data_IF_620483083434
#
_entry.id   IF_620483083434
#
_cell.length_a   1.000
_cell.length_b   1.000
_cell.length_c   1.000
_cell.angle_alpha   90.00
_cell.angle_beta   90.00
_cell.angle_gamma   90.00
#
_symmetry.space_group_name_H-M   'P 1'
#
loop_
_entity.id
_entity.type
_entity.pdbx_description
1 polymer ?
#
# COMPACT_ATOMS: atom_id res chain seq x y z
N UNK A 1 20.19 36.73 57.38
CA UNK A 1 20.79 35.13 56.82
C UNK A 1 19.56 34.42 56.38
N UNK A 2 18.45 34.07 57.05
CA UNK A 2 17.17 33.05 56.96
C UNK A 2 16.43 33.91 55.79
N UNK A 3 16.30 35.32 55.75
CA UNK A 3 15.06 35.90 54.37
C UNK A 3 16.03 35.49 52.97
N UNK A 4 17.79 35.61 53.33
CA UNK A 4 18.18 35.70 51.82
C UNK A 4 18.14 34.17 51.61
N UNK A 5 17.86 33.06 51.98
CA UNK A 5 17.90 31.51 51.83
C UNK A 5 16.49 31.56 51.23
N UNK A 6 15.55 32.25 51.90
CA UNK A 6 13.95 31.96 51.36
C UNK A 6 14.02 32.47 49.87
N UNK A 7 14.14 33.78 49.48
CA UNK A 7 14.52 34.48 48.35
C UNK A 7 15.74 33.12 47.05
N UNK A 8 16.48 33.31 47.39
CA UNK A 8 17.59 31.74 46.66
C UNK A 8 16.71 30.59 46.08
N UNK A 9 15.80 30.23 47.00
CA UNK A 9 15.32 28.57 47.34
C UNK A 9 13.49 28.97 46.48
N UNK A 10 13.17 30.20 45.84
CA UNK A 10 12.26 30.72 45.23
C UNK A 10 12.72 31.20 43.74
N UNK A 11 13.80 31.89 43.35
CA UNK A 11 14.76 31.64 42.18
C UNK A 11 15.20 30.43 41.38
N UNK A 12 15.20 29.53 42.23
CA UNK A 12 15.42 27.71 41.40
C UNK A 12 13.77 27.35 40.81
N UNK A 13 13.05 27.68 41.30
CA UNK A 13 11.36 26.70 41.37
C UNK A 13 11.08 27.76 39.61
N UNK A 14 11.44 28.92 39.46
CA UNK A 14 11.25 29.78 37.82
C UNK A 14 12.19 29.12 36.99
N UNK A 15 12.85 28.57 37.16
CA UNK A 15 14.01 27.84 36.19
C UNK A 15 13.64 26.66 35.44
N UNK A 16 12.96 25.93 35.79
CA UNK A 16 12.42 24.53 35.71
C UNK A 16 11.21 24.59 34.39
N UNK A 17 11.00 25.55 33.70
CA UNK A 17 10.71 25.00 32.20
C UNK A 17 11.84 24.41 31.50
N UNK A 18 11.94 23.05 31.83
CA UNK A 18 12.38 22.46 30.85
C UNK A 18 11.59 21.99 29.59
N UNK A 19 11.93 23.34 28.51
CA UNK A 19 11.59 22.63 27.24
C UNK A 19 11.88 21.73 27.19
N UNK A 20 10.98 20.67 27.21
CA UNK A 20 10.75 19.24 26.32
C UNK A 20 10.95 19.40 25.03
N UNK A 21 11.85 20.13 24.28
CA UNK A 21 11.81 19.96 22.66
C UNK A 21 11.29 18.18 21.88
N UNK A 22 10.13 18.20 22.06
CA UNK A 22 9.54 17.55 21.18
C UNK A 22 9.96 17.87 19.78
N UNK A 23 10.34 16.69 19.24
CA UNK A 23 11.18 17.17 17.62
C UNK A 23 10.81 18.30 17.10
N UNK A 24 11.54 19.31 16.50
CA UNK A 24 11.26 19.88 15.80
C UNK A 24 9.27 20.04 14.95
N UNK A 25 8.89 20.69 15.35
CA UNK A 25 7.09 21.01 14.54
C UNK A 25 7.72 20.13 12.80
N UNK A 26 6.95 19.30 12.34
CA UNK A 26 7.14 19.05 11.01
C UNK A 26 5.85 20.13 10.18
N UNK A 27 6.41 21.33 9.72
CA UNK A 27 6.02 21.59 8.88
C UNK A 27 5.66 21.21 7.68
N UNK A 28 5.03 20.48 7.16
CA UNK A 28 4.28 19.56 6.36
C UNK A 28 3.87 18.41 5.90
N UNK A 29 4.86 17.23 5.65
CA UNK A 29 4.60 16.29 5.11
C UNK A 29 5.14 15.03 6.28
N UNK A 30 4.90 14.42 6.94
CA UNK A 30 6.12 13.73 7.86
C UNK A 30 7.02 12.66 6.91
N UNK A 31 8.11 13.56 7.04
CA UNK A 31 8.86 11.91 5.74
C UNK A 31 9.41 10.57 6.56
N UNK A 32 9.29 9.85 5.62
CA UNK A 32 9.57 8.48 5.96
C UNK A 32 8.23 7.20 5.61
N UNK A 33 7.75 6.22 6.01
CA UNK A 33 6.98 4.94 5.99
C UNK A 33 5.43 5.61 5.95
N UNK A 34 4.70 5.49 4.91
CA UNK A 34 2.95 5.27 5.46
C UNK A 34 2.79 4.17 5.21
N UNK A 35 1.54 3.89 5.59
CA UNK A 35 0.55 3.11 5.01
C UNK A 35 -0.72 3.64 4.48
N UNK A 36 -0.69 3.14 2.97
CA UNK A 36 -2.21 4.26 2.67
C UNK A 36 -2.84 2.44 2.57
N UNK A 37 -3.98 3.22 2.31
CA UNK A 37 -5.52 2.17 2.00
C UNK A 37 -6.26 3.00 0.90
N UNK A 38 -6.41 2.43 -0.52
CA UNK A 38 -7.56 2.67 -1.36
C UNK A 38 -8.81 2.06 -0.75
N UNK A 39 -9.93 3.09 -1.02
CA UNK A 39 -11.27 2.34 -0.46
C UNK A 39 -12.13 2.22 -2.03
N UNK A 40 -11.62 1.15 -1.98
CA UNK A 40 -12.71 0.33 -3.26
C UNK A 40 -14.21 0.22 -3.12
N UNK A 41 -15.52 -0.25 -3.56
CA UNK A 41 -16.86 0.05 -3.31
C UNK A 41 -17.02 -0.59 -1.94
N UNK A 42 -16.22 -2.30 -1.70
CA UNK A 42 -16.50 -3.29 -0.60
C UNK A 42 -15.55 -3.46 -0.30
N UNK A 43 -13.79 -2.83 -0.61
CA UNK A 43 -12.78 -3.46 -0.31
C UNK A 43 -12.04 -2.45 -0.21
N UNK A 44 -11.17 -2.47 0.92
CA UNK A 44 -9.33 -1.51 1.26
C UNK A 44 -8.53 -2.68 0.83
N UNK A 45 -8.22 -1.73 0.22
CA UNK A 45 -6.60 -2.24 -0.59
C UNK A 45 -5.25 -1.51 -0.01
N UNK A 46 -4.84 -1.90 0.97
CA UNK A 46 -3.57 -1.67 1.58
C UNK A 46 -2.28 -1.70 0.75
N UNK A 47 -1.36 -0.35 0.74
CA UNK A 47 -0.03 -0.39 0.27
C UNK A 47 0.90 0.70 1.23
N UNK A 48 1.88 0.28 0.54
CA UNK A 48 2.99 1.15 1.52
C UNK A 48 3.46 1.99 0.73
N UNK A 49 3.95 3.13 1.40
CA UNK A 49 4.34 4.18 0.48
C UNK A 49 5.61 4.96 1.31
N UNK A 50 6.17 5.61 0.40
CA UNK A 50 7.36 6.30 1.41
C UNK A 50 7.62 8.06 1.08
N UNK A 51 7.71 9.10 1.59
CA UNK A 51 7.81 10.52 1.62
C UNK A 51 9.30 10.72 2.14
N UNK A 52 10.15 11.39 1.28
CA UNK A 52 11.44 11.91 1.94
C UNK A 52 11.58 12.89 2.19
N UNK A 53 11.33 14.06 1.77
CA UNK A 53 10.81 15.70 1.73
C UNK A 53 9.81 16.08 2.18
N UNK A 54 9.85 16.51 3.45
CA UNK A 54 8.27 16.89 3.73
C UNK A 54 7.95 18.30 3.37
N UNK A 55 8.77 19.16 2.70
CA UNK A 55 8.44 20.72 1.96
C UNK A 55 9.31 21.02 0.65
N UNK A 56 8.71 21.84 0.04
CA UNK A 56 8.85 21.88 -1.08
C UNK A 56 10.41 22.72 -1.57
N UNK A 57 11.24 22.80 -0.29
CA UNK A 57 12.61 23.28 -0.88
C UNK A 57 13.58 22.01 -1.37
N UNK A 58 12.98 21.08 -1.43
CA UNK A 58 13.48 19.63 -2.31
C UNK A 58 12.68 19.25 -3.27
N UNK A 59 12.51 18.31 -4.27
CA UNK A 59 12.03 17.53 -4.78
C UNK A 59 11.06 16.57 -4.04
N UNK A 60 9.61 16.71 -3.81
CA UNK A 60 8.88 15.73 -3.01
C UNK A 60 9.29 14.07 -3.71
N UNK A 61 10.05 13.39 -3.42
CA UNK A 61 9.88 12.24 -3.62
C UNK A 61 8.63 11.45 -2.87
N UNK A 62 7.75 10.97 -3.53
CA UNK A 62 6.34 10.31 -3.15
C UNK A 62 6.81 8.67 -3.93
N UNK A 63 6.67 7.83 -3.07
CA UNK A 63 7.58 6.59 -4.20
C UNK A 63 6.28 5.35 -3.18
N UNK A 64 5.15 5.02 -3.81
CA UNK A 64 4.59 3.65 -3.73
C UNK A 64 5.95 2.24 -3.55
N UNK A 65 5.87 1.38 -2.54
CA UNK A 65 6.98 0.50 -2.22
C UNK A 65 6.41 -1.07 -2.40
N UNK A 66 7.02 -1.70 -3.19
CA UNK A 66 6.91 -3.23 -3.23
C UNK A 66 8.38 -3.85 -3.02
N UNK A 67 8.48 -5.04 -2.88
CA UNK A 67 9.27 -6.08 -2.62
C UNK A 67 9.96 -6.01 -4.49
N UNK A 68 9.29 -6.02 -5.04
CA UNK A 68 9.62 -6.06 -5.96
C UNK A 68 9.70 -4.90 -7.58
N UNK A 69 8.97 -3.69 -7.24
CA UNK A 69 9.42 -2.37 -8.38
C UNK A 69 8.44 -1.47 -7.25
N UNK A 70 9.10 -0.51 -7.26
CA UNK A 70 8.95 0.85 -6.64
C UNK A 70 8.04 1.45 -7.83
N UNK A 71 7.06 2.04 -7.34
CA UNK A 71 6.20 3.26 -8.50
C UNK A 71 6.47 4.38 -7.34
N UNK A 72 7.19 5.91 -8.49
CA UNK A 72 7.66 6.59 -7.98
C UNK A 72 6.46 7.42 -8.85
N UNK A 73 6.13 8.93 -8.51
CA UNK A 73 5.01 9.73 -8.53
C UNK A 73 6.59 10.55 -9.45
N UNK A 74 6.03 11.09 -10.53
CA UNK A 74 7.36 11.72 -11.38
C UNK A 74 7.55 13.32 -11.16
N UNK A 75 6.75 13.66 -10.25
CA UNK A 75 6.48 14.79 -9.85
C UNK A 75 5.28 14.82 -8.31
N UNK A 76 5.73 15.56 -7.48
CA UNK A 76 5.09 15.80 -6.56
C UNK A 76 5.26 17.76 -5.62
N UNK A 77 4.11 17.99 -5.30
CA UNK A 77 3.79 19.42 -4.92
C UNK A 77 3.42 19.39 -3.72
N UNK A 78 3.77 20.67 -3.02
CA UNK A 78 2.34 21.00 -1.48
C UNK A 78 2.28 22.38 -2.07
N UNK A 79 0.82 22.23 -1.80
CA UNK A 79 0.19 23.55 -1.91
C UNK A 79 -0.85 23.99 -0.87
N UNK A 80 -0.41 24.44 0.19
CA UNK A 80 -1.04 24.77 0.84
C UNK A 80 -0.98 23.67 2.11
N UNK A 81 -2.01 22.69 2.27
CA UNK A 81 -2.27 21.22 3.20
C UNK A 81 -2.12 20.41 2.12
N UNK A 82 -2.19 20.20 1.06
CA UNK A 82 -2.57 19.41 -0.33
C UNK A 82 -1.30 19.15 -0.72
N UNK A 83 -0.67 17.91 -1.00
CA UNK A 83 -0.17 16.88 -1.76
C UNK A 83 -0.63 17.17 -3.08
N UNK A 84 0.09 16.74 -3.94
CA UNK A 84 -0.64 16.57 -5.54
C UNK A 84 1.00 15.97 -6.05
N UNK A 85 0.60 14.24 -6.02
CA UNK A 85 1.48 13.48 -6.57
C UNK A 85 1.18 12.95 -8.30
N UNK A 86 1.97 12.86 -9.12
CA UNK A 86 1.59 12.78 -10.41
C UNK A 86 2.17 11.87 -11.15
N UNK A 87 1.35 10.81 -11.55
CA UNK A 87 2.06 9.59 -12.59
C UNK A 87 1.42 9.74 -13.90
N UNK A 88 2.70 10.48 -14.72
CA UNK A 88 2.49 10.88 -15.97
C UNK A 88 2.25 9.25 -16.53
N UNK A 89 3.16 8.56 -16.70
CA UNK A 89 2.77 7.46 -17.57
C UNK A 89 1.96 6.70 -17.32
N UNK A 90 1.12 7.08 -16.82
CA UNK A 90 -0.44 6.55 -16.32
C UNK A 90 -1.47 7.36 -16.68
N UNK A 91 -1.21 8.76 -17.03
CA UNK A 91 -2.07 9.69 -16.47
C UNK A 91 -2.90 10.03 -15.48
N UNK A 92 -2.45 9.88 -14.23
CA UNK A 92 -2.98 9.41 -13.00
C UNK A 92 -2.61 10.59 -11.86
N UNK A 93 -3.32 10.82 -11.36
CA UNK A 93 -2.79 11.71 -10.02
C UNK A 93 -3.79 11.23 -8.10
N UNK A 94 -2.38 11.75 -7.32
CA UNK A 94 -3.25 11.59 -5.92
C UNK A 94 -2.93 12.93 -5.58
N UNK A 95 -4.65 13.44 -4.96
CA UNK A 95 -4.58 14.46 -4.52
C UNK A 95 -5.04 14.13 -2.75
N UNK A 96 -3.55 14.55 -1.90
CA UNK A 96 -3.52 14.07 -0.83
C UNK A 96 -3.96 15.81 0.00
N UNK A 97 -4.69 15.67 1.33
CA UNK A 97 -4.98 16.67 1.96
C UNK A 97 -4.20 15.56 3.45
N UNK A 98 -3.28 16.59 4.29
CA UNK A 98 -2.29 16.30 5.15
C UNK A 98 -3.36 16.29 6.47
N UNK A 99 -3.41 15.86 7.72
CA UNK A 99 -4.01 15.96 8.98
C UNK A 99 -3.22 15.67 9.87
N UNK A 100 -1.91 16.25 10.87
CA UNK A 100 -1.18 15.17 11.58
C UNK A 100 -0.17 14.05 11.24
N UNK A 101 -1.01 12.93 11.47
CA UNK A 101 -0.37 11.66 11.84
C UNK A 101 -1.14 10.56 10.35
N UNK A 102 -2.14 11.64 10.06
CA UNK A 102 -3.55 11.13 9.31
C UNK A 102 -3.22 11.99 7.27
N UNK A 103 -3.85 11.31 6.20
CA UNK A 103 -4.02 11.65 4.97
C UNK A 103 -5.40 11.10 4.67
N UNK A 104 -6.32 11.86 3.75
CA UNK A 104 -7.27 11.59 3.09
C UNK A 104 -7.31 12.24 1.88
N UNK A 105 -7.43 11.72 0.51
CA UNK A 105 -7.31 12.08 -0.69
C UNK A 105 -8.28 11.28 -1.67
N UNK A 106 -7.82 11.24 -2.60
CA UNK A 106 -8.45 10.95 -4.32
C UNK A 106 -7.30 10.55 -5.40
N UNK A 107 -7.44 9.08 -5.64
CA UNK A 107 -6.73 9.27 -6.81
C UNK A 107 -7.53 9.28 -8.42
N UNK A 108 -7.09 10.35 -8.87
CA UNK A 108 -7.55 10.39 -9.98
C UNK A 108 -6.96 10.11 -11.36
N UNK A 109 -8.04 9.81 -12.28
CA UNK A 109 -7.64 9.59 -13.62
C UNK A 109 -7.86 11.02 -14.60
N UNK A 110 -6.51 11.67 -15.20
CA UNK A 110 -7.53 12.87 -16.42
C UNK A 110 -7.90 12.35 -17.45
N UNK A 111 -7.89 10.68 -17.45
CA UNK A 111 -8.85 10.93 -18.70
C UNK A 111 -10.78 11.20 -18.68
N UNK A 112 -10.62 11.01 -16.95
CA UNK A 112 -12.45 11.22 -16.52
C UNK A 112 -13.18 10.24 -17.01
N UNK A 113 -12.56 8.88 -17.55
CA UNK A 113 -13.18 7.81 -17.72
C UNK A 113 -13.77 6.60 -16.29
N UNK A 114 -13.03 6.94 -15.29
CA UNK A 114 -13.29 6.62 -14.11
C UNK A 114 -13.83 7.13 -12.86
N UNK A 115 -14.70 7.08 -11.63
CA UNK A 115 -14.66 7.68 -10.77
C UNK A 115 -13.22 7.78 -10.00
N UNK A 116 -13.09 8.70 -8.70
CA UNK A 116 -11.89 9.11 -8.06
C UNK A 116 -12.01 7.76 -7.13
N UNK A 117 -10.70 7.05 -6.96
CA UNK A 117 -10.64 6.15 -5.72
C UNK A 117 -10.23 6.69 -4.51
N UNK A 118 -11.00 7.09 -3.49
CA UNK A 118 -10.63 7.11 -1.83
C UNK A 118 -9.99 6.29 -1.55
N UNK A 119 -8.66 7.26 -0.95
CA UNK A 119 -7.55 7.24 -0.61
C UNK A 119 -7.34 7.70 1.00
N UNK A 120 -6.62 6.57 1.93
CA UNK A 120 -5.92 7.30 2.97
C UNK A 120 -4.75 6.59 3.65
N UNK A 121 -4.13 7.85 3.87
CA UNK A 121 -2.31 7.16 5.08
C UNK A 121 -2.70 7.68 6.26
N UNK A 122 -1.82 6.45 6.87
CA UNK A 122 -1.24 6.90 8.16
C UNK A 122 0.16 6.44 8.65
N UNK A 123 0.60 7.56 9.42
CA UNK A 123 2.32 7.26 9.44
C UNK A 123 2.74 6.04 10.06
N UNK A 124 3.67 5.89 10.05
CA UNK A 124 4.55 5.21 10.72
C UNK A 124 4.48 3.54 11.26
N UNK A 125 2.91 3.33 10.31
CA UNK A 125 2.82 1.86 10.28
C UNK A 125 3.46 1.07 9.40
N UNK A 126 4.40 -0.06 9.60
CA UNK A 126 4.92 -0.95 9.17
C UNK A 126 4.57 -2.12 8.25
N UNK A 127 3.26 -2.26 8.47
CA UNK A 127 2.53 -3.64 8.28
C UNK A 127 1.70 -3.18 6.93
N UNK A 128 1.41 -3.93 5.93
CA UNK A 128 0.73 -3.78 4.91
C UNK A 128 -0.62 -4.51 5.26
N UNK A 129 -0.71 -5.42 5.71
CA UNK A 129 -1.41 -6.67 6.55
C UNK A 129 -1.21 -6.82 7.86
N UNK A 130 -2.29 -7.20 8.52
CA UNK A 130 -2.12 -7.83 10.14
C UNK A 130 -1.24 -8.79 9.84
N UNK A 131 -0.40 -9.07 10.47
CA UNK A 131 0.82 -10.23 10.93
C UNK A 131 -0.10 -11.40 12.01
N UNK A 132 -1.02 -12.01 11.99
CA UNK A 132 -1.53 -13.43 12.87
C UNK A 132 -0.76 -14.19 12.81
N UNK A 133 0.62 -14.25 12.46
CA UNK A 133 1.36 -15.44 12.66
C UNK A 133 0.82 -16.89 12.54
N UNK A 134 0.06 -17.09 12.07
CA UNK A 134 -0.32 -18.18 11.51
C UNK A 134 0.12 -19.41 10.42
N UNK A 135 0.75 -20.39 10.57
CA UNK A 135 1.40 -21.41 9.63
C UNK A 135 0.42 -21.23 8.78
N UNK A 136 1.25 -21.27 7.01
CA UNK A 136 0.25 -21.65 6.12
C UNK A 136 0.57 -22.92 5.85
N UNK A 137 -1.21 -22.93 5.16
CA UNK A 137 -1.26 -24.27 4.66
C UNK A 137 -0.70 -25.11 4.13
N UNK A 138 0.13 -24.43 3.34
CA UNK A 138 1.06 -24.68 1.75
C UNK A 138 1.91 -23.65 1.58
N UNK A 139 3.36 -24.08 0.80
CA UNK A 139 3.99 -23.35 0.04
C UNK A 139 3.28 -23.09 -1.26
N UNK A 140 3.23 -21.77 -1.70
CA UNK A 140 2.57 -21.47 -2.89
C UNK A 140 3.56 -20.73 -4.37
N UNK A 141 5.15 -20.79 -3.85
CA UNK A 141 5.91 -20.51 -4.92
C UNK A 141 5.54 -21.13 -6.33
N UNK A 142 5.43 -20.06 -6.62
CA UNK A 142 5.45 -20.98 -8.45
C UNK A 142 4.56 -20.31 -9.47
N UNK A 143 4.61 -20.25 -10.42
CA UNK A 143 3.17 -20.46 -11.29
C UNK A 143 2.56 -20.61 -11.93
N UNK A 144 0.97 -19.79 -11.63
CA UNK A 144 -0.02 -20.15 -11.69
C UNK A 144 -1.43 -19.54 -12.73
N UNK A 145 -1.97 -20.42 -13.39
CA UNK A 145 -2.90 -19.90 -14.62
C UNK A 145 -4.28 -19.63 -13.40
N UNK A 146 -4.57 -17.64 -13.73
CA UNK A 146 -5.65 -17.63 -13.22
C UNK A 146 -6.47 -17.26 -13.88
N UNK A 147 -7.92 -17.86 -13.55
CA UNK A 147 -8.91 -17.55 -14.54
C UNK A 147 -10.22 -16.56 -13.55
N UNK A 148 -10.58 -15.64 -13.74
CA UNK A 148 -10.98 -14.49 -13.57
C UNK A 148 -12.41 -14.50 -14.07
N UNK A 149 -13.43 -14.53 -13.72
CA UNK A 149 -14.98 -14.19 -14.23
C UNK A 149 -15.47 -13.26 -13.60
N UNK A 150 -16.55 -12.27 -14.39
CA UNK A 150 -17.48 -11.19 -14.03
C UNK A 150 -18.83 -11.99 -14.27
N UNK A 151 -19.70 -11.77 -13.77
CA UNK A 151 -21.23 -12.21 -13.35
C UNK A 151 -21.97 -12.10 -15.02
N UNK A 152 -21.28 -11.48 -15.63
CA UNK A 152 -21.85 -11.35 -17.25
C UNK A 152 -20.53 -11.74 -17.78
N UNK A 153 -20.38 -13.53 -17.76
CA UNK A 153 -19.73 -13.88 -18.85
C UNK A 153 -18.17 -13.43 -20.08
N UNK A 154 -17.73 -12.25 -18.68
CA UNK A 154 -16.40 -11.91 -19.65
C UNK A 154 -15.53 -12.67 -18.80
N UNK A 155 -14.73 -13.37 -19.07
CA UNK A 155 -13.46 -14.13 -18.31
C UNK A 155 -12.23 -13.82 -18.46
N UNK A 156 -11.38 -12.63 -18.04
CA UNK A 156 -9.69 -12.79 -17.58
C UNK A 156 -8.94 -14.17 -17.45
N UNK A 157 -8.14 -14.63 -18.61
CA UNK A 157 -6.60 -15.75 -18.21
C UNK A 157 -5.68 -14.64 -18.32
N UNK A 158 -4.71 -15.13 -16.90
CA UNK A 158 -3.69 -14.46 -16.84
C UNK A 158 -3.09 -15.40 -16.16
N UNK A 159 -1.39 -15.00 -15.93
CA UNK A 159 -0.58 -15.77 -15.01
C UNK A 159 -0.50 -15.07 -14.12
N UNK A 160 -0.21 -15.73 -12.82
CA UNK A 160 -0.08 -15.27 -11.13
C UNK A 160 1.17 -16.03 -10.46
N UNK A 161 2.62 -15.50 -11.06
CA UNK A 161 3.30 -15.86 -10.06
C UNK A 161 3.58 -15.17 -8.57
N UNK A 162 3.32 -16.40 -7.82
CA UNK A 162 3.99 -16.31 -6.23
C UNK A 162 4.91 -16.63 -6.17
N UNK A 163 5.24 -15.79 -4.80
CA UNK A 163 6.64 -16.22 -4.10
C UNK A 163 6.25 -16.12 -2.74
N UNK A 164 6.83 -17.20 -1.74
CA UNK A 164 6.70 -17.26 -0.30
C UNK A 164 8.06 -17.25 0.52
N UNK A 165 8.07 -16.36 1.24
CA UNK A 165 9.18 -16.52 2.56
C UNK A 165 9.33 -18.01 3.17
N UNK A 166 8.51 -19.31 3.04
CA UNK A 166 8.39 -20.45 3.80
C UNK A 166 7.36 -19.84 5.31
N UNK A 167 7.52 -18.61 5.63
CA UNK A 167 6.58 -17.73 6.67
C UNK A 167 5.50 -17.49 5.95
N UNK A 168 4.82 -15.80 6.83
CA UNK A 168 3.29 -15.55 6.73
C UNK A 168 3.54 -14.34 5.34
N UNK A 169 4.86 -14.22 4.79
CA UNK A 169 5.09 -12.98 3.36
C UNK A 169 4.71 -13.94 2.14
N UNK A 170 3.55 -12.97 1.98
CA UNK A 170 3.80 -13.63 -0.26
C UNK A 170 4.36 -12.01 -1.01
N UNK A 171 4.87 -12.59 -2.09
CA UNK A 171 4.58 -11.53 -3.06
C UNK A 171 4.21 -12.04 -4.51
N UNK A 172 3.84 -11.53 -5.47
CA UNK A 172 3.14 -11.78 -6.25
C UNK A 172 3.41 -10.83 -7.82
N UNK A 173 3.38 -11.26 -9.11
CA UNK A 173 3.26 -10.52 -9.86
C UNK A 173 1.99 -11.31 -10.74
N UNK A 174 0.89 -10.28 -11.16
CA UNK A 174 -0.26 -10.88 -12.46
C UNK A 174 0.52 -10.49 -13.33
N UNK A 175 -0.06 -10.98 -14.53
CA UNK A 175 -0.40 -10.73 -15.81
C UNK A 175 -1.25 -11.15 -16.38
N UNK A 176 -2.43 -9.95 -17.07
CA UNK A 176 -3.38 -10.32 -17.75
C UNK A 176 -2.64 -9.32 -19.19
N UNK A 177 -3.28 -10.27 -20.43
CA UNK A 177 -3.00 -10.26 -21.95
C UNK A 177 -3.83 -8.83 -22.31
N UNK A 178 -5.21 -8.75 -21.61
CA UNK A 178 -5.57 -7.57 -21.70
C UNK A 178 -4.63 -5.92 -20.82
N UNK A 179 -3.87 -6.33 -19.92
CA UNK A 179 -3.26 -5.43 -19.23
C UNK A 179 -1.90 -5.18 -20.09
N UNK A 180 -1.76 -3.94 -20.31
CA UNK A 180 -0.20 -3.97 -21.06
C UNK A 180 0.94 -3.67 -19.50
N UNK A 181 0.81 -3.71 -18.53
CA UNK A 181 2.13 -3.96 -17.53
C UNK A 181 1.26 -4.54 -16.34
N UNK A 182 2.57 -5.16 -15.65
CA UNK A 182 2.59 -6.12 -14.92
C UNK A 182 2.15 -5.70 -13.84
N UNK A 183 1.00 -6.27 -12.92
CA UNK A 183 1.02 -5.29 -11.47
C UNK A 183 1.74 -6.12 -10.41
N UNK A 184 2.65 -5.54 -10.32
CA UNK A 184 3.52 -6.09 -8.32
C UNK A 184 2.68 -5.99 -7.27
N UNK A 185 2.55 -7.25 -6.41
CA UNK A 185 1.46 -7.21 -5.53
C UNK A 185 2.54 -7.52 -4.18
N UNK A 186 2.46 -7.33 -3.19
CA UNK A 186 3.12 -8.54 -1.92
C UNK A 186 1.60 -7.82 -0.57
N UNK A 187 1.91 -9.01 0.17
CA UNK A 187 0.61 -9.14 1.03
C UNK A 187 1.20 -10.70 2.18
N UNK A 188 0.24 -11.15 2.11
CA UNK A 188 0.47 -12.33 4.02
C UNK A 188 -0.18 -13.65 3.12
N UNK A 189 0.37 -14.88 3.40
CA UNK A 189 0.08 -16.22 3.16
C UNK A 189 -0.19 -16.73 5.21
N UNK A 190 -1.86 -16.71 5.11
CA UNK A 190 -1.84 -17.18 6.42
C UNK A 190 -2.94 -18.18 6.68
N UNK A 191 -2.51 -19.10 7.51
CA UNK A 191 -3.90 -20.72 7.84
C UNK A 191 -3.73 -21.36 6.12
N UNK A 192 -4.93 -20.71 6.04
CA UNK A 192 -5.65 -21.42 4.26
C UNK A 192 -6.07 -20.42 3.30
N UNK A 193 -5.39 -18.77 3.65
CA UNK A 193 -5.89 -17.99 2.57
C UNK A 193 -4.70 -17.42 2.31
N UNK A 194 -4.19 -16.56 1.02
CA UNK A 194 -3.46 -15.65 0.79
C UNK A 194 -4.12 -14.20 0.55
N UNK A 195 -3.36 -13.45 0.98
CA UNK A 195 -4.32 -12.00 1.00
C UNK A 195 -3.15 -10.94 -0.06
N UNK A 196 -3.03 -10.69 -1.00
CA UNK A 196 -2.19 -9.70 -1.39
C UNK A 196 -2.56 -7.89 -2.15
N UNK A 197 -1.89 -7.29 -2.47
CA UNK A 197 -2.24 -6.11 -2.55
C UNK A 197 -1.22 -5.38 -3.41
N UNK A 198 -1.58 -4.47 -4.49
CA UNK A 198 -0.94 -3.50 -5.08
C UNK A 198 -1.36 -1.93 -6.03
N UNK A 199 -0.37 -1.74 -6.28
CA UNK A 199 -1.02 -0.23 -7.10
C UNK A 199 0.60 -0.11 -7.93
N UNK A 200 -0.09 0.62 -9.15
CA UNK A 200 0.90 0.26 -10.41
C UNK A 200 1.08 1.88 -10.99
N UNK A 201 0.48 3.08 -10.17
CA UNK A 201 0.20 3.89 -11.03
C UNK A 201 -1.14 4.55 -11.03
N UNK A 202 -1.64 3.25 -11.71
CA UNK A 202 -3.16 3.54 -12.41
C UNK A 202 -4.17 2.29 -11.27
N UNK A 203 -3.56 1.15 -11.56
CA UNK A 203 -4.74 0.16 -11.65
C UNK A 203 -3.89 -0.43 -9.85
N UNK A 204 -5.24 0.05 -9.06
CA UNK A 204 -5.26 -0.53 -7.64
C UNK A 204 -5.87 -1.79 -7.39
N UNK A 205 -4.79 -2.98 -7.00
CA UNK A 205 -5.14 -4.35 -7.14
C UNK A 205 -5.05 -4.67 -5.94
N UNK A 206 -6.60 -5.51 -5.49
CA UNK A 206 -6.37 -6.47 -4.69
C UNK A 206 -6.91 -8.19 -4.89
N UNK A 207 -6.50 -9.09 -4.61
CA UNK A 207 -6.23 -10.94 -4.72
C UNK A 207 -6.53 -11.36 -3.28
N UNK A 208 -7.60 -11.82 -3.17
CA UNK A 208 -7.55 -13.10 -2.14
C UNK A 208 -7.86 -14.02 -2.67
N UNK A 209 -7.50 -15.43 -2.01
CA UNK A 209 -8.31 -16.75 -2.47
C UNK A 209 -7.74 -17.92 -1.13
N UNK A 210 -8.85 -18.88 -1.33
CA UNK A 210 -8.98 -20.11 -0.30
C UNK A 210 -7.57 -20.78 -1.03
N UNK A 211 -6.82 -21.71 0.12
CA UNK A 211 -5.54 -22.87 -0.14
C UNK A 211 -6.52 -23.81 -0.11
N UNK A 212 -7.11 -24.74 -1.42
CA UNK A 212 -7.81 -25.73 -1.07
C UNK A 212 -6.05 -26.58 -1.21
N UNK A 213 -5.15 -26.85 -1.73
CA UNK A 213 -3.86 -27.63 -2.10
C UNK A 213 -2.69 -26.79 -2.54
N UNK A 214 -1.34 -27.77 -2.60
CA UNK A 214 -0.24 -27.06 -3.13
C UNK A 214 -0.48 -26.71 -4.37
N UNK A 215 -1.26 -27.00 -5.60
CA UNK A 215 -2.12 -26.97 -7.02
C UNK A 215 -3.42 -26.54 -6.89
N UNK A 216 -4.17 -26.20 -5.82
CA UNK A 216 -5.00 -25.39 -6.52
C UNK A 216 -5.67 -24.04 -5.69
N UNK A 217 -5.56 -22.90 -5.72
CA UNK A 217 -6.98 -21.89 -5.34
C UNK A 217 -8.43 -21.97 -5.68
N UNK A 218 -8.74 -21.52 -4.84
CA UNK A 218 -10.56 -21.21 -5.02
C UNK A 218 -11.41 -20.35 -4.25
N UNK A 219 -12.36 -19.90 -4.71
CA UNK A 219 -13.18 -18.99 -3.60
C UNK A 219 -12.22 -17.42 -3.99
N UNK A 220 -11.37 -17.24 -5.36
CA UNK A 220 -10.97 -16.48 -5.06
C UNK A 220 -11.55 -15.05 -5.55
N UNK A 221 -11.15 -14.09 -4.85
CA UNK A 221 -11.84 -12.59 -5.17
C UNK A 221 -10.63 -11.64 -6.33
N UNK A 222 -10.88 -10.95 -6.86
CA UNK A 222 -10.22 -9.99 -7.58
C UNK A 222 -10.73 -9.07 -7.70
N UNK A 223 -9.90 -7.09 -7.52
CA UNK A 223 -10.66 -6.34 -7.36
C UNK A 223 -9.47 -5.43 -8.16
N UNK A 224 -10.02 -4.83 -9.35
CA UNK A 224 -9.02 -4.40 -10.30
C UNK A 224 -9.65 -2.71 -10.22
N UNK A 225 -9.28 -1.52 -9.66
CA UNK A 225 -10.39 -0.61 -9.24
C UNK A 225 -11.40 -0.95 -8.75
N UNK A 226 -12.16 -0.36 -9.38
CA UNK A 226 -13.80 -0.97 -9.06
C UNK A 226 -14.18 -1.75 -9.53
N UNK A 227 -13.60 -2.64 -10.29
CA UNK A 227 -13.94 -4.13 -11.41
C UNK A 227 -13.86 -5.23 -10.27
N UNK A 228 -15.01 -5.81 -9.58
CA UNK A 228 -14.59 -7.15 -8.95
C UNK A 228 -14.80 -8.48 -10.05
N UNK A 229 -13.85 -9.44 -9.70
CA UNK A 229 -14.10 -10.85 -10.33
C UNK A 229 -14.03 -12.06 -9.24
N UNK A 230 -14.69 -13.17 -9.59
CA UNK A 230 -14.18 -14.07 -9.00
C UNK A 230 -13.24 -15.18 -9.98
N UNK A 231 -12.09 -15.93 -8.89
CA UNK A 231 -11.39 -16.52 -10.01
C UNK A 231 -10.89 -17.70 -9.31
N UNK A 232 -10.33 -18.66 -9.96
CA UNK A 232 -9.72 -20.30 -9.23
C UNK A 232 -8.42 -19.98 -10.17
N UNK A 233 -7.20 -20.62 -9.33
CA UNK A 233 -5.92 -20.73 -10.24
C UNK A 233 -5.25 -22.17 -9.84
N UNK A 234 -5.05 -22.62 -10.95
CA UNK A 234 -3.80 -24.22 -11.38
C UNK A 234 -2.51 -23.78 -11.20
N UNK A 235 -1.86 -24.40 -10.47
CA UNK A 235 -0.36 -24.77 -10.43
C UNK A 235 0.36 -25.09 -11.78
N UNK A 236 1.03 -24.01 -12.83
CA UNK A 236 1.24 -24.75 -13.80
C UNK A 236 2.56 -25.76 -13.26
N UNK A 237 3.01 -26.48 -12.14
CA UNK A 237 3.63 -27.31 -11.16
C UNK A 237 3.24 -28.86 -11.97
N UNK A 238 3.48 -28.75 -13.43
CA UNK A 238 2.84 -30.01 -14.33
C UNK A 238 3.29 -29.26 -15.70
N UNK A 239 3.56 -28.12 -15.95
CA UNK A 239 4.38 -28.26 -17.52
C UNK A 239 6.14 -28.00 -17.10
N UNK A 240 6.56 -29.04 -17.10
CA UNK A 240 8.20 -29.03 -17.70
C UNK A 240 8.34 -28.17 -18.73
N UNK A 241 8.80 -27.05 -18.91
CA UNK A 241 9.64 -26.76 -19.82
C UNK A 241 10.64 -26.94 -20.29
N UNK A 242 10.71 -28.39 -21.12
CA UNK A 242 12.00 -28.44 -21.67
C UNK A 242 12.64 -27.58 -22.04
#
# INVERSE_FOLDING_TARGET
MRILLFFVSIAILLTSCWDLRTGTDIEGFAPGTWRGVFKLEDQRVPVMYEIKNSNNDKPIEFIFKTERQDIAADSAIILGDTLFAYFGATNTYLKIIHQVDQMDGFLYDNAGAEYPIAFAGIYGIQHRFPDVRKTPKANLTGEWKITATIEKDSTLEGTLRISTDGKNKATASLKFPTYPQVIYLEGTVQASKIHLSGFDGKTVCWISANIDSAKKLTQGNLKLNNKGYFWEAVSNAGISTQ
#
